data_IF_626489703289
#
_entry.id   IF_626489703289
#
_cell.length_a   1.000
_cell.length_b   1.000
_cell.length_c   1.000
_cell.angle_alpha   90.00
_cell.angle_beta   90.00
_cell.angle_gamma   90.00
#
_symmetry.space_group_name_H-M   'P 1'
#
loop_
_entity.id
_entity.type
_entity.pdbx_description
1 polymer ?
#
# COMPACT_ATOMS: atom_id res chain seq x y z
N UNK A 1 -8.28 22.57 18.25
CA UNK A 1 -9.07 21.97 16.84
C UNK A 1 -8.69 20.90 16.02
N UNK A 2 -9.28 19.37 16.37
CA UNK A 2 -8.76 18.73 15.43
C UNK A 2 -9.43 18.75 14.07
N UNK A 3 -9.16 19.66 13.25
CA UNK A 3 -9.33 19.57 11.62
C UNK A 3 -9.49 18.04 11.29
N UNK A 4 -11.45 18.41 10.67
CA UNK A 4 -11.36 16.53 10.57
C UNK A 4 -10.35 16.13 9.24
N UNK A 5 -10.38 15.20 9.32
CA UNK A 5 -9.09 14.33 8.43
C UNK A 5 -9.71 14.64 7.05
N UNK A 6 -11.06 14.79 6.44
CA UNK A 6 -11.62 15.09 5.28
C UNK A 6 -11.51 16.18 4.86
N UNK A 7 -10.42 17.55 5.29
CA UNK A 7 -10.30 18.64 5.31
C UNK A 7 -8.42 18.95 5.27
N UNK A 8 -7.58 17.39 5.23
CA UNK A 8 -6.74 17.83 4.73
C UNK A 8 -6.29 18.58 3.17
N UNK A 9 -5.78 19.06 2.26
CA UNK A 9 -5.90 19.80 1.22
C UNK A 9 -5.26 18.28 0.60
N UNK A 10 -4.53 17.40 0.63
CA UNK A 10 -4.10 16.32 -0.34
C UNK A 10 -5.10 15.10 -0.32
N UNK A 11 -6.08 15.16 0.79
CA UNK A 11 -7.33 14.40 0.51
C UNK A 11 -8.52 15.27 -0.38
N UNK A 12 -8.60 16.32 -0.06
CA UNK A 12 -9.36 17.39 -1.08
C UNK A 12 -8.47 17.09 -2.42
N UNK A 13 -7.70 17.20 -2.82
CA UNK A 13 -7.38 17.24 -4.21
C UNK A 13 -7.95 15.89 -4.89
N UNK A 14 -7.42 14.93 -3.91
CA UNK A 14 -8.19 13.46 -4.50
C UNK A 14 -9.66 13.55 -4.65
N UNK A 15 -10.41 13.70 -4.13
CA UNK A 15 -12.08 14.08 -3.93
C UNK A 15 -11.78 15.08 -5.49
N UNK A 16 -11.15 16.40 -5.65
CA UNK A 16 -10.93 16.86 -6.43
C UNK A 16 -10.52 16.23 -8.34
N UNK A 17 -9.67 15.47 -8.03
CA UNK A 17 -9.30 13.99 -8.80
C UNK A 17 -10.15 13.48 -9.44
N UNK A 18 -10.95 12.86 -8.93
CA UNK A 18 -11.96 12.06 -8.43
C UNK A 18 -12.96 12.75 -9.22
N UNK A 19 -13.41 13.88 -9.23
CA UNK A 19 -14.61 14.63 -9.52
C UNK A 19 -14.31 14.88 -11.17
N UNK A 20 -13.24 15.52 -11.44
CA UNK A 20 -12.65 15.79 -12.54
C UNK A 20 -12.58 14.47 -13.51
N UNK A 21 -12.42 13.54 -12.89
CA UNK A 21 -12.56 12.14 -13.84
C UNK A 21 -13.69 11.68 -14.13
N UNK A 22 -14.54 11.95 -13.27
CA UNK A 22 -15.94 11.64 -13.03
C UNK A 22 -17.21 12.35 -14.42
N UNK A 23 -16.29 13.62 -14.29
CA UNK A 23 -17.38 14.65 -15.20
C UNK A 23 -16.52 14.67 -17.12
N UNK A 24 -15.39 14.10 -16.98
CA UNK A 24 -14.88 13.66 -18.31
C UNK A 24 -13.75 14.57 -18.19
N UNK A 25 -13.39 15.69 -17.48
CA UNK A 25 -12.58 16.97 -17.66
C UNK A 25 -11.08 16.07 -18.53
N UNK A 26 -11.03 17.06 -19.06
CA UNK A 26 -9.36 16.97 -19.78
C UNK A 26 -8.27 17.16 -18.84
N UNK A 27 -8.35 16.95 -17.32
CA UNK A 27 -7.26 17.42 -16.70
C UNK A 27 -6.48 15.82 -16.66
N UNK A 28 -5.34 15.88 -16.99
CA UNK A 28 -4.39 14.80 -16.99
C UNK A 28 -3.28 15.09 -16.44
N UNK A 29 -2.69 14.38 -15.93
CA UNK A 29 -1.06 14.44 -15.31
C UNK A 29 -0.31 13.72 -16.42
N UNK A 30 0.75 14.26 -17.35
CA UNK A 30 1.58 13.37 -17.94
C UNK A 30 2.29 11.98 -17.34
N UNK A 31 2.16 11.11 -17.68
CA UNK A 31 2.62 9.59 -16.90
C UNK A 31 4.03 10.09 -16.82
N UNK A 32 5.06 9.97 -17.81
CA UNK A 32 6.38 10.74 -16.59
C UNK A 32 6.39 11.58 -15.81
N UNK A 33 5.71 12.46 -15.32
CA UNK A 33 5.67 13.71 -14.17
C UNK A 33 4.57 12.74 -13.00
N UNK A 34 3.40 11.66 -13.37
CA UNK A 34 3.02 10.73 -12.07
C UNK A 34 4.28 9.95 -11.46
N UNK A 35 4.66 9.34 -12.36
CA UNK A 35 6.35 8.46 -12.28
C UNK A 35 6.84 9.28 -11.19
N UNK A 36 7.43 10.26 -12.01
CA UNK A 36 7.97 11.14 -10.95
C UNK A 36 7.64 11.48 -10.02
N UNK A 37 6.76 11.74 -9.58
CA UNK A 37 5.74 12.23 -8.04
C UNK A 37 5.92 10.86 -7.14
N UNK A 38 5.23 9.12 -7.53
CA UNK A 38 5.97 8.33 -7.37
C UNK A 38 7.15 7.91 -6.56
N UNK A 39 8.22 8.39 -7.11
CA UNK A 39 9.48 7.84 -7.00
C UNK A 39 9.91 9.34 -6.06
N UNK A 40 9.86 9.80 -6.43
CA UNK A 40 10.00 10.94 -4.90
C UNK A 40 9.45 10.80 -3.84
N UNK A 41 8.05 10.60 -3.95
CA UNK A 41 7.80 10.40 -2.24
C UNK A 41 8.50 9.05 -1.88
N UNK A 42 8.51 8.39 -2.71
CA UNK A 42 9.10 6.78 -2.03
C UNK A 42 10.57 7.02 -1.45
N UNK A 43 11.60 8.46 -2.48
CA UNK A 43 12.76 8.48 -1.78
C UNK A 43 12.41 9.21 -0.15
N UNK A 44 11.29 10.25 -0.24
CA UNK A 44 11.35 11.12 0.67
C UNK A 44 11.05 10.36 1.36
N UNK A 45 9.83 9.31 2.01
CA UNK A 45 9.77 8.56 3.00
C UNK A 45 10.78 7.70 3.22
N UNK A 46 11.95 7.50 2.25
CA UNK A 46 12.64 6.09 2.95
C UNK A 46 13.45 7.27 3.49
N UNK A 47 13.66 8.43 3.37
CA UNK A 47 15.24 9.46 3.77
C UNK A 47 14.27 9.91 5.46
N UNK A 48 13.13 9.77 5.88
CA UNK A 48 12.20 10.29 6.42
C UNK A 48 12.59 9.23 7.55
N UNK A 49 12.14 7.62 6.83
CA UNK A 49 11.97 6.53 7.93
C UNK A 49 13.81 6.12 8.37
N UNK A 50 14.54 6.39 7.22
CA UNK A 50 16.12 6.43 7.73
C UNK A 50 16.68 7.35 8.83
N UNK A 51 16.32 8.36 8.76
CA UNK A 51 16.20 9.92 10.10
C UNK A 51 16.00 9.27 11.49
N UNK A 52 14.51 9.07 11.47
CA UNK A 52 14.08 8.15 12.80
C UNK A 52 14.59 7.10 13.06
N UNK A 53 15.31 6.40 12.18
CA UNK A 53 16.18 4.50 12.79
C UNK A 53 17.21 5.44 13.23
N UNK A 54 18.02 6.36 12.74
CA UNK A 54 18.86 6.65 13.39
C UNK A 54 18.86 7.63 14.73
N UNK A 55 17.59 7.76 14.67
CA UNK A 55 17.75 8.92 16.28
C UNK A 55 16.95 7.91 16.84
N UNK A 56 16.08 7.22 16.85
CA UNK A 56 16.01 5.40 17.84
C UNK A 56 16.98 4.45 18.28
N UNK A 57 17.76 4.50 17.02
CA UNK A 57 18.40 3.21 16.98
C UNK A 57 17.75 1.78 16.96
N UNK A 58 18.43 0.66 16.96
CA UNK A 58 17.54 -0.57 16.77
C UNK A 58 17.34 -0.97 18.30
N UNK A 59 15.69 -1.41 18.12
CA UNK A 59 15.43 -1.70 19.65
C UNK A 59 14.74 -3.45 19.06
N UNK A 60 14.14 -3.85 20.30
CA UNK A 60 13.87 -5.54 20.00
C UNK A 60 12.04 -4.94 19.42
N UNK A 61 11.55 -3.86 19.58
CA UNK A 61 9.99 -3.37 19.63
C UNK A 61 10.23 -2.84 18.17
N UNK A 62 11.10 -3.02 17.19
CA UNK A 62 11.18 -2.70 15.76
C UNK A 62 11.14 -4.19 14.99
N UNK A 63 12.43 -4.96 16.05
CA UNK A 63 12.20 -6.58 14.86
C UNK A 63 10.96 -7.54 15.28
N UNK A 64 10.15 -6.88 16.58
CA UNK A 64 8.90 -7.26 16.43
C UNK A 64 8.04 -7.08 15.32
N UNK A 65 7.81 -5.50 15.10
CA UNK A 65 6.73 -4.76 14.38
C UNK A 65 7.23 -5.56 12.72
N UNK A 66 8.01 -5.44 12.76
CA UNK A 66 8.64 -6.25 11.15
C UNK A 66 7.93 -7.71 11.20
N UNK A 67 8.35 -8.80 12.11
CA UNK A 67 7.53 -9.60 12.15
C UNK A 67 6.17 -9.75 11.79
N UNK A 68 5.42 -8.90 12.52
CA UNK A 68 4.22 -8.41 12.15
C UNK A 68 3.66 -8.71 10.70
N UNK A 69 4.72 -7.75 10.18
CA UNK A 69 4.30 -7.13 9.00
C UNK A 69 4.51 -8.07 8.18
N UNK A 70 5.69 -8.96 8.46
CA UNK A 70 5.63 -10.39 7.19
C UNK A 70 5.05 -10.89 7.31
N UNK A 71 4.46 -11.06 9.12
CA UNK A 71 3.65 -12.62 8.88
C UNK A 71 2.29 -11.83 8.36
N UNK A 72 1.59 -10.70 8.69
CA UNK A 72 0.02 -10.50 7.64
C UNK A 72 0.36 -10.46 5.83
N UNK A 73 1.77 -10.34 5.34
CA UNK A 73 1.75 -10.44 3.99
C UNK A 73 1.60 -11.64 3.79
N UNK A 74 2.11 -13.23 4.54
CA UNK A 74 1.89 -13.75 4.42
C UNK A 74 0.48 -14.77 4.57
N UNK A 75 -0.52 -14.11 5.81
CA UNK A 75 -1.40 -14.56 6.13
C UNK A 75 -2.59 -13.90 5.65
N UNK A 76 -2.61 -12.75 5.17
CA UNK A 76 -3.57 -12.14 3.93
C UNK A 76 -4.17 -12.49 2.68
N UNK A 77 -2.76 -12.78 2.55
CA UNK A 77 -2.83 -13.71 0.59
C UNK A 77 -3.61 -15.00 0.80
N UNK A 78 -3.16 -15.69 2.03
CA UNK A 78 -3.27 -17.28 2.02
C UNK A 78 -5.04 -17.07 2.33
N UNK A 79 -5.52 -16.01 3.68
CA UNK A 79 -7.21 -15.99 3.77
C UNK A 79 -7.78 -15.19 2.22
N UNK A 80 -7.30 -14.51 1.99
CA UNK A 80 -7.79 -14.25 0.69
C UNK A 80 -8.64 -15.23 -0.26
N UNK A 81 -7.19 -15.49 -0.72
CA UNK A 81 -7.34 -17.17 -1.73
C UNK A 81 -8.40 -18.19 -0.96
N UNK A 82 -7.97 -18.56 -0.48
CA UNK A 82 -9.30 -19.47 0.18
C UNK A 82 -10.53 -18.86 0.37
N UNK A 83 -10.83 -17.98 0.49
CA UNK A 83 -12.05 -17.05 0.64
C UNK A 83 -12.82 -17.47 -1.05
N UNK A 84 -11.93 -16.37 -1.90
CA UNK A 84 -12.39 -16.18 -3.17
C UNK A 84 -12.03 -16.99 -4.00
N UNK A 85 -11.24 -18.39 -4.00
CA UNK A 85 -11.56 -19.58 -5.00
C UNK A 85 -12.63 -20.50 -4.71
N UNK A 86 -13.69 -19.94 -3.94
CA UNK A 86 -14.86 -20.57 -3.25
C UNK A 86 -15.73 -19.28 -4.72
N UNK A 87 -15.38 -18.50 -4.88
CA UNK A 87 -16.56 -17.53 -5.54
C UNK A 87 -15.79 -17.38 -7.00
N UNK A 88 -14.73 -17.20 -7.64
CA UNK A 88 -14.62 -17.17 -8.78
C UNK A 88 -13.45 -17.92 -9.33
N UNK A 89 -12.23 -17.83 -10.18
CA UNK A 89 -12.13 -19.06 -10.73
C UNK A 89 -10.62 -18.78 -9.73
N UNK A 90 -9.90 -19.89 -9.76
CA UNK A 90 -8.51 -19.83 -9.14
C UNK A 90 -7.30 -18.75 -9.19
N UNK A 91 -7.19 -18.52 -10.63
CA UNK A 91 -6.19 -17.85 -10.66
C UNK A 91 -6.36 -16.64 -10.98
N UNK A 92 -7.55 -15.95 -10.92
CA UNK A 92 -8.51 -14.70 -10.68
C UNK A 92 -8.31 -14.51 -9.14
N UNK A 93 -8.65 -15.51 -8.23
CA UNK A 93 -8.95 -15.50 -6.88
C UNK A 93 -7.15 -15.20 -6.63
N UNK A 94 -5.81 -16.12 -6.88
CA UNK A 94 -4.65 -15.65 -7.12
C UNK A 94 -4.40 -14.23 -7.04
N UNK A 95 -4.71 -13.43 -8.44
CA UNK A 95 -4.30 -12.15 -8.90
C UNK A 95 -5.31 -11.12 -7.70
N UNK A 96 -6.13 -11.66 -6.64
CA UNK A 96 -6.74 -10.55 -6.47
C UNK A 96 -5.98 -10.64 -5.42
N UNK A 97 -5.99 -11.96 -4.54
CA UNK A 97 -5.24 -12.30 -3.34
C UNK A 97 -3.83 -11.77 -3.03
N UNK A 98 -2.82 -11.68 -4.09
CA UNK A 98 -1.35 -10.97 -3.91
C UNK A 98 -1.86 -9.73 -4.15
N UNK A 99 -3.00 -9.24 -4.45
CA UNK A 99 -3.04 -7.00 -4.56
C UNK A 99 -3.53 -7.26 -3.17
N UNK A 100 -4.48 -7.70 -2.53
CA UNK A 100 -4.69 -7.78 -1.24
C UNK A 100 -3.45 -7.99 -0.24
N UNK A 101 -2.80 -8.55 -0.71
CA UNK A 101 -1.53 -9.57 0.68
C UNK A 101 -0.34 -8.61 0.40
N UNK A 102 -0.13 -8.03 -0.83
CA UNK A 102 0.73 -6.75 -1.08
C UNK A 102 0.17 -5.59 -0.73
N UNK A 103 0.81 -4.42 -0.75
CA UNK A 103 0.49 -3.18 0.25
C UNK A 103 0.56 -1.93 -0.97
N UNK A 104 -0.43 -0.56 -0.38
CA UNK A 104 -0.02 0.36 -1.54
C UNK A 104 0.53 1.32 -1.06
N UNK A 105 2.08 1.74 -1.29
CA UNK A 105 2.58 2.75 -0.91
C UNK A 105 1.71 4.14 -0.52
N UNK A 106 1.09 4.40 -1.73
CA UNK A 106 0.05 5.88 -1.92
C UNK A 106 -0.42 5.55 -0.64
N UNK A 107 -0.71 4.88 -0.25
CA UNK A 107 -2.04 5.07 0.87
C UNK A 107 -1.75 4.97 2.20
N UNK A 108 0.12 4.43 2.48
CA UNK A 108 0.43 4.48 3.37
C UNK A 108 0.73 5.29 3.29
N UNK A 109 1.70 6.28 2.50
CA UNK A 109 2.36 7.97 2.61
C UNK A 109 1.33 8.73 3.18
N UNK A 110 -0.12 8.17 2.41
CA UNK A 110 -1.30 9.28 2.97
C UNK A 110 -1.54 9.36 4.36
N UNK A 111 -1.63 7.89 4.74
CA UNK A 111 -1.54 7.56 6.73
C UNK A 111 -0.24 8.24 7.48
N UNK A 112 0.66 8.02 6.52
CA UNK A 112 2.35 8.90 7.87
C UNK A 112 1.56 10.61 7.31
N UNK A 113 1.32 11.16 6.19
CA UNK A 113 0.83 12.46 6.28
C UNK A 113 -0.21 12.51 7.15
N UNK A 114 -1.48 11.95 7.36
CA UNK A 114 -2.58 11.76 8.48
C UNK A 114 -1.59 12.18 9.70
N UNK A 115 -0.66 11.57 10.42
CA UNK A 115 -0.30 11.09 11.52
C UNK A 115 0.31 12.20 11.84
N UNK A 116 1.24 12.58 10.69
CA UNK A 116 2.49 13.44 10.95
C UNK A 116 1.77 15.23 11.45
N UNK A 117 0.43 15.37 10.51
CA UNK A 117 -0.77 16.63 10.35
C UNK A 117 -1.38 16.34 11.79
N UNK A 118 -1.45 15.21 12.90
CA UNK A 118 -2.22 15.34 13.49
C UNK A 118 -1.16 15.01 15.19
N UNK A 119 0.02 15.63 14.73
CA UNK A 119 1.09 15.30 15.34
C UNK A 119 1.66 13.86 16.14
N UNK A 120 1.74 13.19 15.25
CA UNK A 120 1.96 11.37 15.88
C UNK A 120 2.63 11.42 15.77
N UNK A 121 3.66 11.23 16.25
CA UNK A 121 5.21 10.22 15.99
C UNK A 121 5.03 8.74 15.67
N UNK A 122 5.27 8.21 14.30
CA UNK A 122 5.58 6.81 14.29
C UNK A 122 7.29 6.57 14.06
N UNK A 123 7.35 4.67 14.04
CA UNK A 123 9.02 4.70 13.76
C UNK A 123 8.89 4.55 12.61
N UNK A 124 10.22 5.10 11.80
CA UNK A 124 11.05 4.95 10.86
C UNK A 124 10.73 3.93 10.00
N UNK A 125 11.27 2.42 10.53
CA UNK A 125 10.70 0.83 10.21
C UNK A 125 9.68 0.94 9.95
N UNK A 126 8.30 1.46 9.86
CA UNK A 126 7.23 1.02 9.03
C UNK A 126 7.43 1.57 7.81
N UNK A 127 8.15 2.45 7.18
CA UNK A 127 8.69 2.61 5.86
C UNK A 127 9.51 1.03 5.58
N UNK A 128 9.99 0.77 6.35
CA UNK A 128 10.75 -0.79 6.05
C UNK A 128 9.73 -2.01 5.94
N UNK A 129 8.51 -1.80 7.11
CA UNK A 129 7.46 -3.15 7.23
C UNK A 129 7.07 -2.84 5.87
N UNK A 130 6.61 -1.76 5.31
CA UNK A 130 6.10 -1.91 3.48
C UNK A 130 6.75 -1.71 2.44
N UNK A 131 8.07 -2.04 2.51
CA UNK A 131 8.75 -2.60 1.74
C UNK A 131 9.01 -4.33 1.99
N UNK A 132 9.26 -4.50 3.03
CA UNK A 132 8.95 -6.01 3.06
C UNK A 132 7.61 -7.19 2.99
N UNK A 133 6.52 -6.46 2.82
CA UNK A 133 4.96 -6.52 2.41
C UNK A 133 4.67 -6.44 1.28
N UNK A 134 5.51 -5.93 0.41
CA UNK A 134 5.26 -5.60 -1.35
C UNK A 134 5.36 -7.57 -1.84
N UNK A 135 6.53 -7.97 -1.47
CA UNK A 135 7.01 -9.07 -2.21
C UNK A 135 6.07 -10.57 -2.18
N UNK A 136 6.07 -10.89 -0.37
CA UNK A 136 5.68 -12.00 -0.22
C UNK A 136 4.15 -12.73 -0.99
N UNK A 137 2.82 -11.70 -1.28
CA UNK A 137 1.94 -12.20 -1.64
C UNK A 137 2.12 -12.35 -3.26
N UNK A 138 3.16 -11.59 -4.01
CA UNK A 138 3.46 -12.20 -5.33
C UNK A 138 3.99 -13.67 -5.74
N UNK A 139 5.12 -13.81 -4.66
CA UNK A 139 5.47 -14.98 -4.47
C UNK A 139 4.61 -15.93 -4.41
N UNK A 140 3.79 -15.97 -3.50
CA UNK A 140 2.98 -16.83 -3.27
C UNK A 140 1.50 -17.29 -4.25
N UNK A 141 1.06 -16.11 -4.89
CA UNK A 141 0.11 -16.66 -6.15
C UNK A 141 0.76 -17.05 -7.21
N UNK A 142 2.38 -16.65 -7.53
CA UNK A 142 3.13 -17.29 -8.38
C UNK A 142 3.29 -18.75 -7.87
N UNK A 143 3.44 -19.31 -7.10
CA UNK A 143 3.94 -20.73 -6.38
C UNK A 143 2.54 -21.08 -6.45
N UNK A 144 1.21 -20.93 -5.81
CA UNK A 144 -0.24 -21.60 -6.12
C UNK A 144 -0.40 -21.31 -7.64
N UNK A 145 -0.08 -20.44 -8.30
CA UNK A 145 -0.75 -20.68 -9.41
C UNK A 145 -0.26 -21.89 -10.76
N UNK A 146 0.75 -21.93 -10.03
CA UNK A 146 1.94 -23.71 -10.81
C UNK A 146 0.96 -24.67 -10.32
N UNK A 147 -0.08 -24.30 -9.38
CA UNK A 147 -0.58 -25.57 -9.08
C UNK A 147 -1.91 -25.66 -9.60
N UNK A 148 -2.48 -24.90 -10.21
CA UNK A 148 -3.96 -24.51 -10.89
C UNK A 148 -3.49 -24.95 -12.87
N UNK A 149 -2.55 -24.52 -12.84
CA UNK A 149 -2.06 -24.29 -14.10
C UNK A 149 -2.00 -26.45 -15.12
N UNK A 150 -2.53 -26.30 -16.35
CA UNK A 150 -2.21 -27.31 -16.79
C UNK A 150 -0.63 -27.59 -17.00
N UNK A 151 0.28 -28.88 -16.99
CA UNK A 151 1.37 -29.17 -17.11
C UNK A 151 2.16 -28.50 -18.58
N UNK A 152 1.63 -28.28 -20.08
CA UNK A 152 1.81 -27.95 -20.77
C UNK A 152 2.07 -26.38 -19.87
N UNK A 153 1.05 -25.67 -19.90
CA UNK A 153 1.26 -24.03 -19.20
C UNK A 153 2.14 -23.81 -18.36
N UNK A 154 2.91 -25.23 -17.50
CA UNK A 154 3.52 -24.99 -16.72
C UNK A 154 5.47 -24.74 -16.98
N UNK A 155 5.56 -25.23 -18.20
CA UNK A 155 6.81 -25.31 -19.56
C UNK A 155 6.98 -24.16 -19.63
N UNK A 156 6.02 -22.85 -20.33
CA UNK A 156 6.61 -21.84 -20.56
C UNK A 156 6.46 -20.60 -19.90
N UNK A 157 6.73 -20.94 -18.45
CA UNK A 157 6.63 -19.83 -17.27
C UNK A 157 7.89 -19.34 -17.03
N UNK A 158 8.14 -18.45 -16.73
CA UNK A 158 9.12 -17.75 -15.86
C UNK A 158 9.57 -18.15 -14.60
N UNK A 159 10.45 -19.29 -14.36
CA UNK A 159 11.17 -19.50 -13.11
C UNK A 159 11.02 -18.63 -11.74
N UNK A 160 10.56 -19.51 -10.37
CA UNK A 160 10.61 -18.68 -9.30
C UNK A 160 11.82 -17.95 -9.31
N UNK A 161 13.00 -18.07 -9.27
CA UNK A 161 13.76 -17.24 -8.99
C UNK A 161 14.18 -15.95 -9.94
N UNK A 162 13.62 -15.86 -10.94
CA UNK A 162 13.39 -14.75 -12.11
C UNK A 162 12.43 -14.11 -11.38
N UNK A 163 11.14 -14.16 -11.08
CA UNK A 163 10.30 -13.53 -10.29
C UNK A 163 10.63 -13.33 -8.98
N UNK A 164 11.35 -13.44 -8.16
CA UNK A 164 12.05 -13.48 -7.08
C UNK A 164 13.18 -12.52 -7.03
N UNK A 165 13.69 -12.24 -7.97
CA UNK A 165 14.55 -11.44 -8.06
C UNK A 165 14.01 -10.13 -9.07
N UNK A 166 12.74 -10.30 -9.93
CA UNK A 166 12.66 -8.88 -10.41
C UNK A 166 11.56 -8.35 -9.14
N UNK A 167 10.84 -8.74 -8.32
CA UNK A 167 10.21 -8.66 -7.12
C UNK A 167 11.47 -7.71 -6.23
N UNK A 168 12.81 -7.90 -5.81
CA UNK A 168 13.44 -7.46 -4.67
C UNK A 168 14.27 -6.17 -6.17
N UNK A 169 14.52 -6.36 -7.62
CA UNK A 169 15.28 -5.36 -7.81
C UNK A 169 14.33 -4.45 -8.55
N UNK A 170 13.12 -4.57 -8.38
CA UNK A 170 12.31 -3.38 -8.49
C UNK A 170 12.77 -1.75 -8.65
N UNK A 171 12.75 -0.92 -9.48
CA UNK A 171 13.37 -0.05 -8.87
C UNK A 171 12.67 1.00 -7.88
N UNK A 172 11.44 1.02 -7.39
CA UNK A 172 10.88 2.29 -6.20
C UNK A 172 11.26 0.75 -5.35
N UNK A 173 11.33 0.00 -5.06
CA UNK A 173 11.96 -0.62 -3.46
C UNK A 173 13.32 -0.66 -3.59
N UNK A 174 14.37 -0.61 -4.54
CA UNK A 174 15.49 -0.19 -4.53
C UNK A 174 15.80 1.24 -3.70
N UNK A 175 14.85 2.04 -4.75
CA UNK A 175 14.82 3.46 -4.60
C UNK A 175 14.25 3.67 -3.05
N UNK A 176 13.48 3.05 -2.23
CA UNK A 176 13.02 3.45 -0.66
C UNK A 176 14.03 2.80 0.20
N UNK A 177 14.52 1.71 -0.02
CA UNK A 177 14.98 0.57 1.15
C UNK A 177 17.03 1.78 0.78
N UNK A 178 17.21 2.21 -0.46
CA UNK A 178 18.80 2.40 -0.48
C UNK A 178 18.29 4.51 0.33
N UNK A 179 17.04 5.21 -0.04
CA UNK A 179 16.79 6.53 0.95
C UNK A 179 16.87 5.94 2.29
N UNK A 180 16.53 4.84 2.66
CA UNK A 180 16.09 4.57 3.91
C UNK A 180 17.90 4.38 4.59
N UNK A 181 18.76 3.92 3.79
CA UNK A 181 19.90 3.55 4.14
C UNK A 181 20.63 4.73 4.35
N UNK A 182 20.85 5.55 3.05
CA UNK A 182 21.42 6.91 2.88
C UNK A 182 20.97 8.03 4.48
N UNK A 183 19.27 7.83 4.67
CA UNK A 183 18.84 8.74 5.89
C UNK A 183 19.35 8.27 7.23
N UNK A 184 19.69 6.58 7.55
CA UNK A 184 20.15 6.06 8.40
C UNK A 184 21.98 6.29 9.01
N UNK A 185 22.36 6.35 7.62
CA UNK A 185 23.54 6.94 7.63
C UNK A 185 24.39 8.24 8.09
N UNK A 186 23.29 9.17 7.47
CA UNK A 186 23.66 10.89 7.67
C UNK A 186 22.89 11.21 8.61
N UNK A 187 21.68 10.21 8.76
CA UNK A 187 21.38 10.90 10.36
C UNK A 187 20.90 12.38 10.65
N UNK A 188 20.86 12.94 11.70
CA UNK A 188 20.45 14.46 12.08
C UNK A 188 20.84 15.26 10.73
N UNK A 189 22.75 15.35 10.65
CA UNK A 189 22.55 16.30 9.64
C UNK A 189 22.39 16.05 8.03
N UNK A 190 22.12 14.53 7.81
CA UNK A 190 21.22 14.73 6.24
C UNK A 190 19.40 14.91 6.69
N UNK A 191 19.12 14.81 7.54
CA UNK A 191 17.28 15.40 7.95
C UNK A 191 17.52 16.68 7.54
N UNK A 192 18.73 17.58 8.29
CA UNK A 192 18.79 19.09 8.43
C UNK A 192 18.52 19.77 6.86
N UNK A 193 19.54 18.86 6.19
CA UNK A 193 19.95 18.89 4.64
C UNK A 193 18.95 18.95 3.93
N UNK A 194 17.72 17.52 4.10
CA UNK A 194 16.83 17.41 2.97
C UNK A 194 15.40 17.95 3.89
N UNK A 195 15.54 18.30 4.99
CA UNK A 195 14.05 18.84 5.23
C UNK A 195 13.58 19.87 4.32
N UNK A 196 13.83 20.40 3.61
CA UNK A 196 13.22 21.55 2.97
C UNK A 196 12.53 20.41 1.58
N UNK A 197 12.92 19.57 1.14
CA UNK A 197 12.63 18.42 0.20
C UNK A 197 11.83 17.54 1.06
N UNK A 198 11.84 16.91 2.17
CA UNK A 198 11.15 15.75 2.79
C UNK A 198 10.20 16.49 3.33
N UNK A 199 10.26 17.50 3.79
CA UNK A 199 9.00 18.43 4.55
C UNK A 199 8.23 19.16 3.83
N UNK A 200 8.17 20.69 3.30
CA UNK A 200 7.52 21.43 3.24
C UNK A 200 6.92 21.09 1.62
N UNK A 201 8.13 20.66 0.70
CA UNK A 201 7.92 20.40 -0.62
C UNK A 201 6.91 18.90 -0.56
N UNK A 202 6.84 18.52 0.16
CA UNK A 202 6.61 16.88 0.39
C UNK A 202 5.03 17.25 0.11
N UNK A 203 4.63 17.69 0.89
CA UNK A 203 3.01 18.04 1.07
C UNK A 203 2.34 18.40 -0.38
N UNK A 204 3.07 19.38 -1.19
CA UNK A 204 2.61 19.69 -2.42
C UNK A 204 2.52 18.64 -3.48
N UNK A 205 4.08 18.12 -3.31
CA UNK A 205 4.00 16.80 -4.61
C UNK A 205 3.15 15.88 -4.37
N UNK A 206 2.81 15.42 -2.66
CA UNK A 206 1.15 14.10 -2.23
C UNK A 206 -0.07 14.66 -2.69
N UNK A 207 0.18 15.99 -3.09
CA UNK A 207 -1.42 16.49 -3.38
C UNK A 207 -1.53 16.20 -4.82
N UNK A 208 -0.22 17.02 -5.69
CA UNK A 208 -0.46 16.37 -6.81
C UNK A 208 -0.93 15.09 -7.10
N UNK A 209 0.04 14.37 -6.65
CA UNK A 209 0.37 12.75 -6.65
C UNK A 209 -1.00 12.23 -6.27
N UNK A 210 -2.19 12.60 -4.91
CA UNK A 210 -3.15 11.98 -5.20
C UNK A 210 -4.44 12.52 -5.92
N UNK A 211 -4.54 13.78 -6.30
CA UNK A 211 -5.15 14.53 -7.94
C UNK A 211 -5.12 13.33 -9.03
N UNK A 212 -3.80 12.84 -9.37
CA UNK A 212 -3.52 11.86 -10.43
C UNK A 212 -4.34 10.50 -9.87
N UNK A 213 -4.06 10.23 -8.91
CA UNK A 213 -4.92 9.09 -8.18
C UNK A 213 -6.34 8.61 -8.07
N UNK A 214 -6.80 10.28 -8.14
CA UNK A 214 -8.74 10.37 -8.34
C UNK A 214 -8.93 10.18 -9.93
N UNK A 215 -7.84 10.90 -10.55
CA UNK A 215 -8.43 11.17 -11.84
C UNK A 215 -8.57 9.43 -12.12
N UNK A 216 -7.62 8.63 -12.10
CA UNK A 216 -7.09 7.31 -12.29
C UNK A 216 -8.19 6.36 -11.66
N UNK A 217 -8.22 6.91 -10.26
CA UNK A 217 -9.65 6.02 -9.54
C UNK A 217 -11.17 5.82 -10.78
N UNK A 218 -11.50 7.59 -11.18
CA UNK A 218 -12.90 7.82 -11.94
C UNK A 218 -12.57 6.85 -13.05
N UNK A 219 -11.66 6.79 -13.35
CA UNK A 219 -11.24 5.74 -15.16
C UNK A 219 -11.84 4.56 -14.55
N UNK A 220 -11.06 3.93 -13.24
CA UNK A 220 -11.31 2.40 -12.92
C UNK A 220 -12.45 2.46 -12.46
N UNK A 221 -13.17 3.58 -11.68
CA UNK A 221 -15.02 3.17 -11.35
C UNK A 221 -15.65 2.17 -12.64
N UNK A 222 -15.37 3.10 -13.84
CA UNK A 222 -16.24 1.92 -15.06
C UNK A 222 -15.93 0.73 -15.17
N UNK A 223 -15.06 -0.09 -14.88
CA UNK A 223 -14.38 -0.96 -14.94
C UNK A 223 -15.42 -2.13 -13.75
N UNK A 224 -15.78 -1.52 -12.89
CA UNK A 224 -16.76 -2.16 -11.89
C UNK A 224 -17.94 -2.16 -12.19
N UNK A 225 -18.57 -2.18 -13.40
CA UNK A 225 -19.59 -2.04 -14.41
C UNK A 225 -19.83 -4.13 -14.00
N UNK A 226 -18.90 -4.82 -15.10
CA UNK A 226 -18.67 -6.06 -15.31
C UNK A 226 -17.94 -6.57 -13.38
N UNK A 227 -18.22 -6.31 -12.60
CA UNK A 227 -17.24 -7.08 -11.66
C UNK A 227 -18.56 -7.26 -10.59
N UNK A 228 -19.04 -8.69 -10.07
CA UNK A 228 -20.12 -9.20 -9.29
C UNK A 228 -19.86 -8.49 -8.26
N UNK A 229 -21.32 -8.52 -7.99
CA UNK A 229 -21.37 -7.52 -6.67
C UNK A 229 -20.62 -8.42 -5.23
N UNK A 230 -20.85 -9.80 -5.42
CA UNK A 230 -20.08 -10.10 -3.86
C UNK A 230 -18.31 -9.62 -4.31
N UNK A 231 -17.79 -9.72 -5.12
CA UNK A 231 -16.59 -9.12 -4.95
C UNK A 231 -16.43 -7.39 -4.97
N UNK A 232 -17.42 -6.29 -5.57
CA UNK A 232 -17.61 -5.69 -5.17
C UNK A 232 -17.70 -5.10 -3.32
N UNK A 233 -18.69 -5.80 -2.67
CA UNK A 233 -18.52 -5.97 -1.56
C UNK A 233 -16.78 -6.60 -0.42
N UNK A 234 -16.47 -7.38 -1.40
CA UNK A 234 -15.16 -7.61 -0.72
C UNK A 234 -14.13 -6.68 -1.05
N UNK A 235 -13.66 -5.86 -1.94
CA UNK A 235 -13.00 -4.81 -2.04
C UNK A 235 -13.51 -3.60 -0.71
N UNK A 236 -14.25 -3.56 -0.33
CA UNK A 236 -14.31 -2.91 1.20
C UNK A 236 -14.53 -3.59 2.55
N UNK A 237 -14.96 -4.46 2.50
CA UNK A 237 -15.06 -5.64 3.33
C UNK A 237 -13.57 -5.96 3.94
N UNK A 238 -13.05 -6.49 2.90
CA UNK A 238 -11.17 -7.33 3.01
C UNK A 238 -10.40 -6.25 3.61
N UNK A 239 -10.69 -5.03 3.29
CA UNK A 239 -9.50 -4.29 4.32
C UNK A 239 -9.82 -3.72 5.66
N UNK A 240 -11.52 -3.81 5.73
CA UNK A 240 -11.67 -3.51 6.95
C UNK A 240 -11.07 -4.92 8.43
N UNK A 241 -11.58 -6.15 7.51
CA UNK A 241 -11.11 -7.32 8.40
C UNK A 241 -9.77 -7.36 7.93
N UNK A 242 -8.72 -7.21 6.99
CA UNK A 242 -7.41 -7.41 7.27
C UNK A 242 -6.79 -6.13 8.40
N UNK A 243 -7.10 -5.05 8.45
CA UNK A 243 -6.84 -3.85 9.49
C UNK A 243 -7.51 -4.29 10.85
N UNK A 244 -8.19 -4.78 11.02
CA UNK A 244 -8.76 -5.20 12.50
C UNK A 244 -8.15 -6.54 12.64
N UNK A 245 -7.45 -7.94 11.91
CA UNK A 245 -6.27 -8.62 12.57
C UNK A 245 -5.45 -7.90 12.88
N UNK A 246 -4.71 -6.93 12.20
CA UNK A 246 -3.83 -5.72 12.47
C UNK A 246 -3.38 -4.99 14.04
N UNK A 247 -4.46 -4.75 13.76
CA UNK A 247 -5.56 -3.70 15.16
C UNK A 247 -5.12 -4.76 16.26
N UNK A 248 -5.93 -6.04 16.17
CA UNK A 248 -5.79 -6.97 17.05
C UNK A 248 -4.47 -7.33 17.89
N UNK A 249 -3.71 -7.56 16.67
CA UNK A 249 -2.52 -7.95 16.71
C UNK A 249 -1.24 -7.15 17.23
N UNK A 250 -1.84 -5.67 16.82
CA UNK A 250 -1.02 -4.27 17.25
C UNK A 250 -1.38 -3.97 18.92
N UNK A 251 -2.39 -4.46 19.53
CA UNK A 251 -3.19 -4.54 20.47
C UNK A 251 -2.49 -5.25 22.12
N UNK A 252 -2.38 -6.39 21.25
CA UNK A 252 -1.96 -7.07 22.56
C UNK A 252 -0.45 -7.78 22.31
N UNK A 253 -0.20 -7.04 21.53
CA UNK A 253 2.00 -6.85 21.37
C UNK A 253 2.33 -5.44 21.76
N UNK A 254 1.31 -4.53 22.20
CA UNK A 254 2.13 -3.56 22.61
C UNK A 254 2.71 -2.07 21.73
N UNK A 255 2.59 -2.06 20.50
CA UNK A 255 2.46 -1.21 19.31
C UNK A 255 1.85 0.10 19.93
N UNK A 256 2.85 1.24 19.53
CA UNK A 256 2.56 2.74 19.72
C UNK A 256 0.88 2.65 18.69
N UNK A 257 -0.31 3.68 19.15
CA UNK A 257 -1.46 4.13 18.23
C UNK A 257 -0.83 4.27 16.93
N UNK A 258 0.42 4.79 16.48
CA UNK A 258 0.81 5.60 15.49
C UNK A 258 1.26 4.55 14.64
N UNK A 259 2.10 3.57 15.30
CA UNK A 259 2.49 2.34 14.57
C UNK A 259 1.06 1.16 13.79
N UNK A 260 0.42 1.20 15.20
CA UNK A 260 -0.54 -0.11 15.05
C UNK A 260 -1.42 0.38 13.82
N UNK A 261 -1.83 1.89 13.12
CA UNK A 261 -2.79 2.68 12.56
C UNK A 261 -1.74 2.17 11.86
N UNK A 262 -0.53 2.65 11.40
CA UNK A 262 0.21 2.05 9.94
C UNK A 262 0.50 0.65 9.70
N UNK A 263 0.30 -0.55 10.26
CA UNK A 263 0.32 -1.71 10.70
C UNK A 263 -1.11 -1.88 9.95
N UNK A 264 -2.56 -1.78 10.70
CA UNK A 264 -3.27 -1.72 9.93
C UNK A 264 -3.62 -1.20 8.73
N UNK A 265 -3.38 0.34 8.24
CA UNK A 265 -3.38 0.52 6.94
C UNK A 265 -2.54 -0.10 5.86
N UNK A 266 -1.45 -0.95 6.07
CA UNK A 266 -0.58 -1.38 5.26
C UNK A 266 -1.03 -2.89 4.99
N UNK A 267 -2.06 -4.04 6.34
CA UNK A 267 -2.81 -4.92 6.02
C UNK A 267 -3.62 -4.44 5.64
N UNK A 268 -4.58 -3.30 5.12
CA UNK A 268 -6.06 -3.08 5.00
C UNK A 268 -6.14 -2.32 3.48
N UNK A 269 -4.66 -1.95 2.88
CA UNK A 269 -4.65 -1.41 1.90
C UNK A 269 -4.30 -2.80 0.56
N UNK A 270 -4.59 -1.94 -0.39
CA UNK A 270 -4.33 -3.06 -2.12
C UNK A 270 -3.36 -2.91 -2.48
N UNK A 271 -2.31 -3.99 -3.45
CA UNK A 271 -1.47 -2.82 -4.50
C UNK A 271 -2.02 -3.07 -5.60
N UNK A 272 -2.40 -1.77 -6.94
CA UNK A 272 -2.54 -1.40 -7.77
C UNK A 272 -1.39 -1.06 -8.72
N UNK A 273 -0.12 -1.21 -8.43
CA UNK A 273 1.14 -0.56 -9.24
C UNK A 273 2.17 -1.91 -9.43
N UNK A 274 2.81 -2.37 -7.69
CA UNK A 274 3.49 -3.52 -8.54
C UNK A 274 2.91 -5.00 -8.92
N UNK A 275 2.20 -4.97 -7.61
CA UNK A 275 1.46 -6.27 -8.49
C UNK A 275 0.62 -6.35 -9.25
N UNK A 276 0.10 -5.42 -9.92
CA UNK A 276 -0.30 -5.54 -11.39
C UNK A 276 0.83 -5.57 -12.15
N UNK A 277 1.45 -5.14 -12.15
CA UNK A 277 2.71 -5.00 -12.92
C UNK A 277 3.48 -6.03 -13.29
N UNK A 278 3.76 -7.01 -11.99
CA UNK A 278 3.99 -8.25 -11.96
C UNK A 278 2.98 -9.83 -12.68
N UNK A 279 1.46 -9.22 -12.35
CA UNK A 279 0.73 -9.88 -12.52
C UNK A 279 0.26 -10.21 -14.33
N UNK A 280 1.06 -9.00 -14.69
CA UNK A 280 0.76 -9.10 -16.49
C UNK A 280 1.18 -10.03 -16.96
N UNK A 281 2.64 -10.12 -16.73
CA UNK A 281 3.50 -11.44 -16.98
C UNK A 281 3.59 -12.74 -16.34
N UNK A 282 3.49 -12.73 -15.02
CA UNK A 282 3.52 -13.92 -14.47
C UNK A 282 2.26 -14.81 -14.32
N UNK A 283 1.27 -13.94 -14.74
CA UNK A 283 -0.20 -14.47 -14.30
C UNK A 283 -0.99 -13.65 -15.39
N UNK A 284 -0.34 -14.36 -16.84
CA UNK A 284 -1.77 -13.35 -17.98
C UNK A 284 -2.84 -14.00 -18.12
N UNK A 285 -3.32 -14.87 -17.08
CA UNK A 285 -4.76 -15.87 -16.82
C UNK A 285 -5.57 -14.98 -16.42
N UNK A 286 -5.06 -14.34 -15.46
CA UNK A 286 -5.94 -13.51 -14.95
C UNK A 286 -6.34 -12.26 -15.49
N UNK A 287 -7.66 -11.88 -15.09
CA UNK A 287 -8.70 -10.64 -15.36
C UNK A 287 -7.91 -9.30 -14.80
N UNK A 288 -7.27 -8.49 -15.52
CA UNK A 288 -6.96 -7.03 -15.13
C UNK A 288 -7.91 -6.13 -13.94
N UNK A 289 -9.25 -6.34 -14.85
CA UNK A 289 -10.21 -5.43 -14.86
C UNK A 289 -10.68 -5.75 -13.12
N UNK A 290 -10.99 -7.33 -12.94
CA UNK A 290 -10.99 -7.61 -11.54
C UNK A 290 -10.15 -7.06 -10.21
N UNK A 291 -8.92 -7.22 -10.42
CA UNK A 291 -8.04 -6.96 -9.41
C UNK A 291 -7.91 -5.14 -9.42
N UNK A 292 -7.53 -4.39 -10.72
CA UNK A 292 -7.12 -3.51 -10.93
C UNK A 292 -8.33 -2.51 -10.18
N UNK A 293 -10.06 -2.55 -11.08
CA UNK A 293 -11.26 -2.46 -10.78
C UNK A 293 -11.28 -2.28 -8.91
N UNK A 294 -11.12 -3.43 -8.06
CA UNK A 294 -11.16 -3.86 -6.36
C UNK A 294 -10.20 -2.69 -5.95
N UNK A 295 -8.95 -3.14 -5.99
CA UNK A 295 -7.85 -2.10 -5.53
C UNK A 295 -7.74 -0.61 -5.89
N UNK A 296 -8.17 -0.14 -6.83
CA UNK A 296 -7.87 1.05 -7.45
C UNK A 296 -9.30 1.79 -7.12
N UNK A 297 -10.16 1.29 -7.58
CA UNK A 297 -11.69 1.82 -8.17
C UNK A 297 -12.57 1.54 -6.71
N UNK A 298 -11.98 0.97 -5.58
CA UNK A 298 -12.83 0.47 -4.71
C UNK A 298 -12.13 0.89 -3.55
N UNK A 299 -11.08 -0.24 -2.60
CA UNK A 299 -10.33 -0.09 -1.71
C UNK A 299 -9.22 1.15 -1.88
N UNK A 300 -8.71 1.78 -2.40
CA UNK A 300 -7.49 2.74 -2.47
C UNK A 300 -8.91 4.21 -1.66
N UNK A 301 -10.44 4.37 -2.81
CA UNK A 301 -10.85 5.68 -2.37
C UNK A 301 -11.69 5.26 -1.24
N UNK A 302 -11.96 4.29 -0.97
CA UNK A 302 -12.13 3.69 1.31
C UNK A 302 -11.23 4.23 1.82
N UNK A 303 -9.74 3.24 1.56
CA UNK A 303 -8.76 4.10 2.30
C UNK A 303 -8.66 5.60 2.79
N UNK A 304 -8.71 6.00 1.58
CA UNK A 304 -8.46 7.49 1.55
C UNK A 304 -9.38 8.36 2.84
N UNK A 305 -10.27 8.35 2.17
CA UNK A 305 -11.40 8.85 2.49
C UNK A 305 -12.04 8.45 4.22
N UNK A 306 -12.13 7.17 4.21
CA UNK A 306 -12.83 6.26 5.58
C UNK A 306 -11.76 5.31 6.25
N UNK A 307 -10.85 4.59 5.55
CA UNK A 307 -10.25 3.75 6.38
C UNK A 307 -9.02 4.43 7.16
N UNK A 308 -8.13 5.55 6.66
CA UNK A 308 -6.81 5.33 7.85
C UNK A 308 -7.86 6.75 8.60
N UNK A 309 -8.62 7.40 8.81
CA UNK A 309 -9.42 8.15 9.57
C UNK A 309 -9.81 6.74 10.76
N UNK A 310 -10.69 5.68 10.31
CA UNK A 310 -11.35 4.72 11.10
C UNK A 310 -10.33 3.76 11.92
N UNK A 311 -8.95 3.29 10.78
CA UNK A 311 -8.01 2.47 11.94
C UNK A 311 -7.34 3.43 13.04
N UNK A 312 -7.34 4.58 12.65
CA UNK A 312 -6.54 5.44 14.02
C UNK A 312 -7.56 5.28 14.91
N UNK A 313 -8.54 6.02 14.61
CA UNK A 313 -9.75 5.80 15.34
C UNK A 313 -9.83 4.53 16.45
N UNK A 314 -10.05 3.17 15.55
CA UNK A 314 -10.05 2.28 16.34
C UNK A 314 -8.71 1.99 16.83
N UNK A 315 -7.70 2.10 16.53
CA UNK A 315 -6.42 2.07 17.30
C UNK A 315 -6.18 2.88 18.53
N UNK A 316 -6.62 4.29 18.53
CA UNK A 316 -7.10 5.37 19.78
C UNK A 316 -7.68 4.38 20.67
N UNK A 317 -8.71 4.00 20.38
CA UNK A 317 -9.42 2.90 21.59
C UNK A 317 -8.81 1.71 22.24
N UNK A 318 -8.15 1.07 21.09
CA UNK A 318 -7.71 -0.64 21.70
C UNK A 318 -6.29 0.02 22.80
N UNK A 319 -5.56 1.36 22.23
CA UNK A 319 -4.12 1.17 22.52
C UNK A 319 -4.00 2.38 23.58
N UNK A 320 -4.77 3.28 23.06
CA UNK A 320 -4.62 4.48 24.19
C UNK A 320 -5.17 4.44 25.28
N UNK A 321 -5.82 3.59 25.79
CA UNK A 321 -6.21 3.24 27.38
C UNK A 321 -5.07 3.52 28.24
#
# INVERSE_FOLDING_TARGET
MSSSPLLDPSVLFFVLGLFAGLVRSNLEIPSAIARFLSLYLLMALGLKGGFSLAESGFNPAILRDLVFAVGLALLIPLMSFVFLKRVINPLDALAIAATYGSVSAVTFITATQFLETNALAYGGHMAAAMALMESPAIIFAILMANVYRSQEARQEHQGFLVVLKESFTEGAQILLLGAMVIGLVTGASGETIMDPFTGMIFKGMLAFFLLDMGVATAKRLTDLKDVPKRLAFYGILAPMVHASIALLLASVSGLSVANATLLAVLAGSASYIAVPAVLKHALPESNPSLYLGLSLGLTFPFNIIVGIPLYYWVASQLIGV
#
